data_IF_553279117832
#
_entry.id   IF_553279117832
#
_cell.length_a   1.000
_cell.length_b   1.000
_cell.length_c   1.000
_cell.angle_alpha   90.00
_cell.angle_beta   90.00
_cell.angle_gamma   90.00
#
_symmetry.space_group_name_H-M   'P 1'
#
loop_
_entity.id
_entity.type
_entity.pdbx_description
1 polymer ?
#
# COMPACT_ATOMS: atom_id res chain seq x y z
N UNK A 1 -3.71 -1.86 -23.55
CA UNK A 1 -4.40 -2.18 -22.85
C UNK A 1 -3.38 -3.48 -22.51
N UNK A 2 -2.58 -3.45 -21.05
CA UNK A 2 -1.68 -4.41 -21.11
C UNK A 2 -2.44 -5.61 -20.25
N UNK A 3 -2.69 -6.75 -20.94
CA UNK A 3 -3.02 -7.86 -20.53
C UNK A 3 -2.50 -8.95 -19.54
N UNK A 4 -2.26 -7.69 -18.46
CA UNK A 4 -1.54 -8.13 -17.12
C UNK A 4 -1.97 -9.12 -16.08
N UNK A 5 -1.14 -10.29 -15.70
CA UNK A 5 -1.66 -11.21 -14.49
C UNK A 5 -2.28 -10.25 -13.53
N UNK A 6 -3.67 -10.15 -13.18
CA UNK A 6 -3.67 -9.87 -12.03
C UNK A 6 -3.43 -10.09 -10.83
N UNK A 7 -3.68 -9.72 -9.54
CA UNK A 7 -3.04 -10.19 -8.38
C UNK A 7 -4.42 -10.17 -7.01
N UNK A 8 -5.42 -10.67 -7.41
CA UNK A 8 -6.54 -10.40 -6.89
C UNK A 8 -6.20 -10.71 -5.19
N UNK A 9 -5.59 -11.28 -5.09
CA UNK A 9 -5.24 -11.37 -3.50
C UNK A 9 -4.61 -10.02 -2.95
N UNK A 10 -4.05 -9.40 -3.64
CA UNK A 10 -3.63 -8.18 -3.20
C UNK A 10 -4.78 -6.88 -3.41
N UNK A 11 -5.38 -6.85 -3.76
CA UNK A 11 -6.79 -6.26 -4.52
C UNK A 11 -7.77 -6.32 -3.09
N UNK A 12 -8.54 -5.23 -2.92
CA UNK A 12 -9.25 -4.86 -1.61
C UNK A 12 -8.50 -3.85 -0.76
N UNK A 13 -9.47 -3.79 0.45
CA UNK A 13 -9.46 -2.53 1.13
C UNK A 13 -8.51 -2.83 2.47
N UNK A 14 -7.99 -1.58 2.80
CA UNK A 14 -6.75 -1.59 3.60
C UNK A 14 -6.92 -0.64 4.60
N UNK A 15 -6.86 -0.49 5.80
CA UNK A 15 -6.83 0.20 6.90
C UNK A 15 -5.85 0.34 7.41
N UNK A 16 -5.32 1.75 8.18
CA UNK A 16 -4.08 1.76 8.86
C UNK A 16 -4.36 1.62 10.67
N UNK A 17 -3.24 1.09 11.36
CA UNK A 17 -3.51 1.39 12.75
C UNK A 17 -3.42 3.06 12.78
N UNK A 18 -3.68 3.71 14.03
CA UNK A 18 -3.74 4.96 14.24
C UNK A 18 -2.50 5.44 14.21
N UNK A 19 -1.72 6.04 13.66
CA UNK A 19 -0.37 6.71 13.94
C UNK A 19 -0.06 7.55 15.49
N UNK A 20 0.90 8.02 16.21
CA UNK A 20 1.12 8.77 17.15
C UNK A 20 0.37 9.77 17.33
N UNK A 21 0.00 10.41 16.12
CA UNK A 21 -0.63 11.96 16.07
C UNK A 21 -2.42 11.72 15.84
N UNK A 22 -3.24 10.02 15.99
CA UNK A 22 -4.20 10.12 16.26
C UNK A 22 -4.37 9.74 14.53
N UNK A 23 -3.97 10.22 13.47
CA UNK A 23 -4.43 9.96 12.01
C UNK A 23 -3.89 8.47 11.77
N UNK A 24 -4.95 7.72 10.42
CA UNK A 24 -5.23 6.84 9.98
C UNK A 24 -5.59 6.70 8.27
N UNK A 25 -4.85 6.30 7.95
CA UNK A 25 -4.97 6.05 6.55
C UNK A 25 -5.82 4.55 5.46
N UNK A 26 -6.41 4.61 4.57
CA UNK A 26 -7.16 3.71 4.04
C UNK A 26 -6.41 3.69 2.50
N UNK A 27 -6.74 2.56 2.09
CA UNK A 27 -6.09 2.35 0.71
C UNK A 27 -7.36 1.18 0.29
N UNK A 28 -7.55 1.70 -0.97
CA UNK A 28 -8.10 0.33 -1.75
C UNK A 28 -7.62 -0.02 -3.35
N UNK A 29 -6.96 -0.93 -3.36
CA UNK A 29 -6.62 -1.78 -4.41
C UNK A 29 -7.44 -2.25 -5.14
N UNK A 30 -7.81 -1.46 -6.34
CA UNK A 30 -8.71 -2.27 -7.90
C UNK A 30 -7.93 -2.60 -8.52
N UNK A 31 -6.51 -2.67 -8.81
CA UNK A 31 -5.61 -3.50 -9.62
C UNK A 31 -4.00 -3.47 -9.37
N UNK A 32 -3.74 -4.76 -9.29
CA UNK A 32 -2.38 -5.08 -9.35
C UNK A 32 -2.07 -5.86 -10.41
N UNK A 33 -0.94 -5.70 -10.95
CA UNK A 33 -0.56 -6.68 -12.22
C UNK A 33 1.36 -7.49 -11.34
N UNK A 34 1.09 -8.41 -11.86
CA UNK A 34 1.87 -9.41 -11.27
C UNK A 34 2.87 -9.63 -12.04
N UNK A 35 3.12 -9.33 -13.71
CA UNK A 35 3.87 -8.73 -14.23
C UNK A 35 4.93 -8.09 -14.31
N UNK A 36 4.26 -6.52 -14.05
CA UNK A 36 5.13 -5.19 -14.25
C UNK A 36 5.09 -4.66 -12.47
N UNK A 37 4.42 -5.57 -11.73
CA UNK A 37 4.45 -4.74 -10.26
C UNK A 37 3.46 -3.77 -10.02
N UNK A 38 3.12 -3.41 -11.44
CA UNK A 38 2.14 -2.02 -11.02
C UNK A 38 0.53 -2.57 -10.33
N UNK A 39 0.38 -1.24 -9.61
CA UNK A 39 -0.87 -0.84 -8.73
C UNK A 39 -1.40 0.72 -9.32
N UNK A 40 -2.77 0.13 -9.00
CA UNK A 40 -3.80 1.14 -9.11
C UNK A 40 -4.56 1.21 -7.90
N UNK A 41 -5.52 2.23 -7.60
CA UNK A 41 -6.29 2.63 -6.32
C UNK A 41 -6.65 3.76 -6.09
N UNK A 42 -6.79 3.85 -4.96
CA UNK A 42 -7.46 5.17 -4.24
C UNK A 42 -7.21 5.05 -2.43
N UNK A 43 -6.67 6.23 -2.31
CA UNK A 43 -6.76 6.16 -0.82
C UNK A 43 -7.24 7.26 -0.18
N UNK A 44 -7.11 7.57 1.52
CA UNK A 44 -7.30 8.31 2.05
C UNK A 44 -6.84 8.57 3.46
N UNK A 45 -6.53 9.70 4.49
CA UNK A 45 -5.92 9.91 5.13
C UNK A 45 -7.34 10.67 6.09
N UNK A 46 -7.74 9.88 7.25
CA UNK A 46 -8.60 10.55 8.22
C UNK A 46 -10.42 10.22 7.11
N UNK A 47 -10.33 9.09 6.24
CA UNK A 47 -11.36 9.46 5.78
C UNK A 47 -11.60 8.21 4.75
N UNK A 48 -12.29 7.81 4.31
CA UNK A 48 -12.50 6.62 3.32
C UNK A 48 -11.87 6.82 1.81
N UNK A 49 -11.45 6.02 0.82
CA UNK A 49 -10.53 6.10 0.03
C UNK A 49 -11.19 7.11 -1.20
N UNK A 50 -10.87 8.37 -1.80
CA UNK A 50 -10.98 9.18 -2.17
C UNK A 50 -10.01 9.44 -3.44
N UNK A 51 -8.79 9.20 -2.98
CA UNK A 51 -7.96 10.49 -3.85
C UNK A 51 -6.98 9.20 -4.68
N UNK A 52 -6.84 9.33 -5.82
CA UNK A 52 -6.01 8.29 -6.51
C UNK A 52 -4.69 8.43 -5.59
N UNK A 53 -4.06 6.63 -6.01
CA UNK A 53 -2.95 6.42 -5.61
C UNK A 53 -1.67 7.07 -6.48
N UNK A 54 -0.91 7.48 -6.09
CA UNK A 54 0.16 8.10 -7.29
C UNK A 54 1.13 6.90 -7.67
N UNK A 55 2.26 6.71 -8.31
CA UNK A 55 3.36 6.15 -8.10
C UNK A 55 3.64 4.97 -7.46
N UNK A 56 2.75 3.39 -7.90
CA UNK A 56 2.41 2.88 -6.65
C UNK A 56 2.91 1.17 -7.27
N UNK A 57 3.23 0.38 -6.30
CA UNK A 57 3.55 -1.00 -7.04
C UNK A 57 4.08 -2.17 -5.92
N UNK A 58 4.34 -3.28 -6.33
CA UNK A 58 4.89 -4.56 -5.35
C UNK A 58 5.64 -5.12 -6.21
N UNK A 59 6.51 -6.02 -5.26
CA UNK A 59 7.67 -6.92 -5.70
C UNK A 59 7.30 -8.17 -4.85
N UNK A 60 7.29 -9.71 -5.30
CA UNK A 60 7.23 -10.84 -4.93
C UNK A 60 8.68 -11.28 -4.56
N UNK A 61 8.60 -11.54 -3.26
CA UNK A 61 10.19 -11.97 -2.80
C UNK A 61 10.14 -13.73 -2.91
N UNK A 62 10.14 -14.25 -3.99
CA UNK A 62 10.34 -15.48 -4.62
C UNK A 62 10.64 -16.40 -3.19
N UNK A 63 11.53 -16.45 -2.49
CA UNK A 63 12.45 -17.15 -1.84
C UNK A 63 11.76 -16.98 -0.52
N UNK A 64 10.85 -16.34 0.17
CA UNK A 64 10.47 -15.84 1.15
C UNK A 64 8.77 -15.99 1.32
N UNK A 65 8.00 -16.00 0.63
CA UNK A 65 6.89 -15.84 0.22
C UNK A 65 6.24 -14.85 1.09
N UNK A 66 7.24 -13.55 0.85
CA UNK A 66 7.03 -11.97 1.15
C UNK A 66 6.70 -11.79 0.05
N UNK A 67 6.44 -9.97 0.38
CA UNK A 67 6.13 -9.25 -0.91
C UNK A 67 6.84 -7.49 -0.49
N UNK A 68 7.04 -6.67 -1.04
CA UNK A 68 7.65 -5.18 -0.78
C UNK A 68 6.48 -4.37 -1.66
N UNK A 69 5.92 -3.83 -1.27
CA UNK A 69 4.92 -2.87 -1.68
C UNK A 69 5.23 -1.08 -1.27
N UNK A 70 5.10 -0.53 -2.43
CA UNK A 70 4.97 1.31 -2.40
C UNK A 70 3.66 1.93 -2.57
N UNK A 71 3.66 2.15 -1.76
CA UNK A 71 2.46 3.55 -2.01
C UNK A 71 2.73 4.88 -1.92
N UNK A 72 2.07 5.54 -3.14
CA UNK A 72 2.83 7.07 -2.99
C UNK A 72 1.30 8.11 -2.56
N UNK A 73 1.28 9.04 -1.72
CA UNK A 73 -0.27 9.38 -1.64
C UNK A 73 0.18 10.99 -1.87
N UNK A 74 -0.46 11.86 -2.80
CA UNK A 74 0.01 13.11 -3.05
C UNK A 74 1.35 13.61 -3.26
N UNK A 75 1.94 12.52 -3.82
CA UNK A 75 3.54 12.74 -4.02
C UNK A 75 4.14 13.40 -2.84
N UNK A 76 3.47 13.70 -1.53
CA UNK A 76 3.91 13.88 -0.22
C UNK A 76 4.43 12.87 0.47
N UNK A 77 3.80 11.85 0.80
CA UNK A 77 4.02 10.51 1.72
C UNK A 77 4.02 9.36 0.60
N UNK A 78 5.17 8.64 0.84
CA UNK A 78 5.59 7.50 0.31
C UNK A 78 5.25 6.37 1.48
N UNK A 79 5.02 5.51 1.11
CA UNK A 79 4.78 4.00 1.91
C UNK A 79 5.94 3.25 1.69
N UNK A 80 6.29 2.26 2.25
CA UNK A 80 7.21 1.29 1.91
C UNK A 80 7.07 -0.05 3.10
N UNK A 81 5.83 -1.12 2.75
CA UNK A 81 5.74 -2.24 3.21
C UNK A 81 6.16 -3.17 2.93
N UNK A 82 5.90 -4.21 3.77
CA UNK A 82 6.34 -6.19 3.78
C UNK A 82 4.97 -6.40 4.29
N UNK A 83 4.62 -7.30 3.11
CA UNK A 83 3.52 -8.79 3.33
C UNK A 83 4.34 -9.95 3.48
N UNK A 84 3.84 -10.35 5.13
CA UNK A 84 4.53 -11.93 5.16
C UNK A 84 3.91 -13.01 4.91
N UNK A 85 2.51 -12.51 3.62
CA UNK A 85 1.81 -13.46 3.33
C UNK A 85 1.36 -13.46 1.63
N UNK A 86 1.07 -14.22 0.75
CA UNK A 86 0.40 -13.97 -0.14
C UNK A 86 -0.90 -13.98 -0.15
N UNK A 87 -1.60 -13.72 1.15
CA UNK A 87 -3.49 -13.35 0.76
C UNK A 87 -3.32 -11.78 1.54
N UNK A 88 -2.10 -10.94 1.46
CA UNK A 88 -1.84 -9.89 1.95
C UNK A 88 -3.09 -9.37 3.03
N UNK A 89 -3.13 -10.33 4.63
CA UNK A 89 -3.72 -9.96 5.52
C UNK A 89 -3.51 -8.59 6.35
N UNK A 90 -1.96 -8.44 6.54
CA UNK A 90 -1.42 -7.15 7.11
C UNK A 90 -0.02 -7.13 6.08
N UNK A 91 -0.22 -5.75 5.92
CA UNK A 91 1.17 -5.14 5.40
C UNK A 91 1.79 -4.07 6.69
N UNK A 92 3.28 -4.20 6.82
CA UNK A 92 3.79 -3.64 7.97
C UNK A 92 5.08 -3.07 7.39
N UNK A 93 5.12 -1.44 7.65
CA UNK A 93 6.51 -0.58 7.32
C UNK A 93 6.83 0.35 7.64
N UNK A 94 6.86 1.27 7.14
CA UNK A 94 7.03 2.72 7.14
C UNK A 94 6.54 3.77 6.15
N UNK A 95 5.89 4.86 6.75
CA UNK A 95 5.73 6.03 5.83
C UNK A 95 6.81 7.10 6.25
N UNK A 96 6.99 8.09 5.02
CA UNK A 96 7.78 8.85 4.96
C UNK A 96 7.29 10.40 4.48
N UNK A 97 7.03 11.03 4.98
CA UNK A 97 6.30 12.53 4.84
C UNK A 97 7.94 13.24 4.11
N UNK A 98 7.71 13.95 2.97
CA UNK A 98 9.11 14.75 2.09
C UNK A 98 8.40 15.92 2.89
N UNK A 99 7.66 16.70 2.64
CA UNK A 99 7.01 18.05 3.78
C UNK A 99 8.05 18.11 5.33
N UNK A 100 8.07 16.93 6.15
CA UNK A 100 8.49 16.98 7.58
C UNK A 100 9.79 16.11 7.66
N UNK A 101 10.20 15.21 6.15
CA UNK A 101 11.16 14.43 6.91
C UNK A 101 11.40 13.42 7.62
N UNK A 102 10.49 13.62 8.07
CA UNK A 102 9.86 12.04 9.83
C UNK A 102 9.67 10.85 8.96
N UNK A 103 9.62 9.34 9.81
CA UNK A 103 9.57 8.59 9.28
C UNK A 103 9.01 7.49 10.29
N UNK A 104 7.93 7.27 10.34
CA UNK A 104 7.07 6.53 11.37
C UNK A 104 6.28 5.36 10.92
N UNK A 105 6.36 4.81 11.63
CA UNK A 105 6.36 2.92 11.46
C UNK A 105 4.44 2.99 11.65
N UNK A 106 4.17 2.03 10.69
CA UNK A 106 2.54 1.96 10.46
C UNK A 106 2.62 0.78 9.87
N UNK A 107 1.46 -0.19 10.31
CA UNK A 107 0.57 -1.24 9.84
C UNK A 107 -0.67 -1.05 9.54
N UNK A 108 -0.68 -1.50 7.69
CA UNK A 108 -2.22 -1.85 7.22
C UNK A 108 -2.68 -2.85 7.31
N UNK A 109 -4.13 -2.91 8.36
CA UNK A 109 -4.89 -4.35 7.96
C UNK A 109 -6.05 -4.64 6.92
N UNK A 110 -6.27 -5.88 6.31
CA UNK A 110 -7.11 -5.80 5.12
C UNK A 110 -8.57 -5.85 6.11
N UNK A 111 -9.35 -5.31 4.99
CA UNK A 111 -11.17 -4.70 6.08
C UNK A 111 -11.96 -5.85 4.67
#
# INVERSE_FOLDING_TARGET
>A
MSNGKQNPALQGGYLSENTAQGDFYTILITFADYDSGHIEGLWGKNHAPANPLGSSGYHRLEASNESTLTFEFDGDISFILLSKDQNYKRLSGQFHSKQSGSTTHVVFNRS
#
